data_IF_226719779391
#
_entry.id   IF_226719779391
#
_cell.length_a   1.000
_cell.length_b   1.000
_cell.length_c   1.000
_cell.angle_alpha   90.00
_cell.angle_beta   90.00
_cell.angle_gamma   90.00
#
_symmetry.space_group_name_H-M   'P 1'
#
loop_
_entity.id
_entity.type
_entity.pdbx_description
1 polymer ?
#
# COMPACT_ATOMS: atom_id res chain seq x y z
N UNK A 1 -15.29 18.08 0.14
CA UNK A 1 -16.92 17.37 1.01
C UNK A 1 -16.61 16.58 2.11
N UNK A 2 -16.00 15.64 1.31
CA UNK A 2 -15.83 14.32 2.84
C UNK A 2 -14.79 14.82 3.78
N UNK A 3 -13.91 15.44 3.40
CA UNK A 3 -12.95 16.10 4.67
C UNK A 3 -13.46 16.82 5.83
N UNK A 4 -14.68 17.44 5.82
CA UNK A 4 -15.20 18.33 6.78
C UNK A 4 -16.39 17.59 7.23
N UNK A 5 -16.88 16.42 6.57
CA UNK A 5 -17.62 15.40 7.04
C UNK A 5 -17.08 14.80 8.47
N UNK A 6 -15.76 14.09 7.44
CA UNK A 6 -15.01 13.19 8.89
C UNK A 6 -14.31 14.38 9.77
N UNK A 7 -14.35 15.48 9.74
CA UNK A 7 -13.87 16.29 10.63
C UNK A 7 -15.03 16.17 12.16
N UNK A 8 -15.97 16.72 11.34
CA UNK A 8 -17.17 16.53 12.39
C UNK A 8 -17.78 15.37 13.20
N UNK A 9 -17.84 14.03 12.21
CA UNK A 9 -17.59 12.94 12.91
C UNK A 9 -16.86 12.71 14.08
N UNK A 10 -15.83 12.96 14.19
CA UNK A 10 -14.36 12.99 14.55
C UNK A 10 -14.26 13.36 16.06
N UNK A 11 -15.06 14.50 15.50
CA UNK A 11 -15.16 15.67 16.92
C UNK A 11 -16.46 14.94 18.02
N UNK A 12 -17.04 14.47 17.38
CA UNK A 12 -18.14 14.10 18.01
C UNK A 12 -18.11 12.87 18.97
N UNK A 13 -17.27 11.83 17.89
CA UNK A 13 -16.91 10.42 18.66
C UNK A 13 -15.77 10.94 19.63
N UNK A 14 -14.70 11.51 19.65
CA UNK A 14 -14.04 12.36 20.11
C UNK A 14 -14.71 12.52 21.65
N UNK A 15 -15.89 13.46 21.70
CA UNK A 15 -16.74 13.58 22.88
C UNK A 15 -17.74 12.62 23.40
N UNK A 16 -17.64 11.54 22.52
CA UNK A 16 -18.20 9.74 23.21
C UNK A 16 -17.41 9.06 23.76
N UNK A 17 -16.04 9.31 24.26
CA UNK A 17 -14.79 8.64 24.46
C UNK A 17 -14.36 7.54 23.16
N UNK A 18 -14.36 7.94 22.22
CA UNK A 18 -13.58 7.19 21.10
C UNK A 18 -12.62 7.67 20.50
N UNK A 19 -11.46 7.11 20.89
CA UNK A 19 -10.26 7.96 20.33
C UNK A 19 -9.81 7.18 18.95
N UNK A 20 -10.21 7.97 17.67
CA UNK A 20 -10.21 7.96 16.34
C UNK A 20 -8.65 8.27 16.23
N UNK A 21 -8.15 7.47 15.80
CA UNK A 21 -6.59 7.77 14.92
C UNK A 21 -6.26 8.75 13.69
N UNK A 22 -5.31 9.62 13.86
CA UNK A 22 -5.66 10.57 12.64
C UNK A 22 -4.93 9.91 11.19
N UNK A 23 -4.23 9.02 11.61
CA UNK A 23 -4.04 8.16 10.44
C UNK A 23 -4.12 6.54 10.70
N UNK A 24 -4.62 6.18 10.12
CA UNK A 24 -4.78 4.46 10.44
C UNK A 24 -3.76 3.66 10.95
N UNK A 25 -3.38 2.51 11.98
CA UNK A 25 -2.51 2.36 12.11
C UNK A 25 -1.63 1.77 10.51
N UNK A 26 -0.41 1.61 10.58
CA UNK A 26 0.34 1.25 9.27
C UNK A 26 -0.11 -0.18 8.64
N UNK A 27 -0.31 -1.47 9.90
CA UNK A 27 -1.04 -2.79 9.83
C UNK A 27 -2.40 -2.33 9.12
N UNK A 28 -3.01 -1.41 9.04
CA UNK A 28 -4.47 -1.25 8.73
C UNK A 28 -4.54 -0.55 6.89
N UNK A 29 -3.12 -0.38 6.61
CA UNK A 29 -2.97 0.75 5.52
C UNK A 29 -3.21 -0.58 3.78
N UNK A 30 -4.64 -0.07 3.38
CA UNK A 30 -5.09 -0.85 2.45
C UNK A 30 -5.20 -0.03 1.36
N UNK A 31 -5.31 -0.62 -0.24
CA UNK A 31 -5.04 0.61 -1.09
C UNK A 31 -6.76 0.06 -1.78
N UNK A 32 -7.24 0.65 -2.39
CA UNK A 32 -8.29 0.56 -3.07
C UNK A 32 -8.56 -0.50 -4.42
N UNK A 33 -9.36 -1.31 -4.53
CA UNK A 33 -8.77 -2.42 -5.57
C UNK A 33 -8.86 -2.06 -7.33
N UNK A 34 -9.49 -0.98 -7.11
CA UNK A 34 -9.50 -0.25 -8.43
C UNK A 34 -7.98 0.80 -8.73
N UNK A 35 -6.85 1.05 -7.76
CA UNK A 35 -5.84 0.97 -7.96
C UNK A 35 -4.92 0.20 -8.92
N UNK A 36 -5.60 -1.05 -8.87
CA UNK A 36 -5.13 -2.24 -10.15
C UNK A 36 -5.05 -1.74 -11.46
N UNK A 37 -6.31 -1.03 -11.75
CA UNK A 37 -6.24 -0.59 -12.77
C UNK A 37 -5.47 0.35 -13.97
N UNK A 38 -4.90 1.10 -12.71
CA UNK A 38 -4.58 2.57 -12.73
C UNK A 38 -2.55 1.69 -12.87
N UNK A 39 -2.22 0.71 -12.03
CA UNK A 39 -1.10 -0.04 -12.64
C UNK A 39 -1.16 -0.89 -13.63
N UNK A 40 -2.12 -1.24 -14.25
CA UNK A 40 -2.23 -2.21 -15.46
C UNK A 40 -2.20 -0.50 -16.58
N UNK A 41 -2.53 0.31 -16.53
CA UNK A 41 -2.27 1.77 -17.68
C UNK A 41 -1.08 1.74 -17.55
N UNK A 42 -0.33 2.11 -16.51
CA UNK A 42 1.47 2.22 -16.27
C UNK A 42 1.98 1.12 -17.12
N UNK A 43 1.49 -0.43 -17.33
CA UNK A 43 2.02 -0.97 -17.74
C UNK A 43 1.71 -1.17 -19.22
N UNK A 44 0.87 -0.77 -19.39
CA UNK A 44 -0.11 -0.62 -21.39
C UNK A 44 1.01 0.53 -21.86
N UNK A 45 1.55 1.71 -20.88
CA UNK A 45 1.90 3.05 -21.51
C UNK A 45 3.68 2.50 -21.46
N UNK A 46 3.81 1.25 -20.91
CA UNK A 46 5.24 1.14 -20.91
C UNK A 46 5.54 0.10 -22.03
N UNK A 47 4.60 -0.56 -22.01
CA UNK A 47 4.66 -1.93 -23.28
C UNK A 47 4.47 -0.99 -24.85
N UNK A 48 3.71 0.01 -24.71
CA UNK A 48 3.43 1.31 -25.97
C UNK A 48 5.02 1.33 -25.87
N UNK A 49 5.19 2.00 -25.27
CA UNK A 49 6.64 2.88 -25.56
C UNK A 49 7.49 2.26 -25.96
N UNK A 50 7.65 0.39 -25.56
CA UNK A 50 8.88 -0.43 -26.04
C UNK A 50 8.54 -0.67 -27.51
N UNK A 51 7.45 -0.45 -28.18
CA UNK A 51 7.15 -0.55 -29.65
C UNK A 51 7.29 0.82 -30.33
N UNK A 52 6.84 1.83 -29.78
CA UNK A 52 6.84 2.84 -30.21
C UNK A 52 7.29 4.49 -29.55
N UNK A 53 8.65 4.17 -28.92
CA UNK A 53 9.23 5.24 -28.09
C UNK A 53 9.09 6.60 -28.45
N UNK A 54 8.11 7.27 -27.49
CA UNK A 54 8.48 8.84 -27.24
C UNK A 54 8.61 9.12 -25.86
N UNK A 55 9.35 10.32 -26.22
CA UNK A 55 9.46 11.22 -24.89
C UNK A 55 8.31 11.45 -23.87
N UNK A 56 7.34 11.51 -24.28
CA UNK A 56 5.86 11.79 -23.45
C UNK A 56 5.64 10.17 -22.91
N UNK A 57 5.86 9.58 -24.26
CA UNK A 57 5.11 7.98 -23.12
C UNK A 57 6.02 7.58 -22.23
N UNK A 58 7.64 7.69 -23.02
CA UNK A 58 8.56 7.18 -21.69
C UNK A 58 8.31 8.21 -19.95
N UNK A 59 8.11 9.29 -20.27
CA UNK A 59 8.03 9.61 -19.17
C UNK A 59 6.32 9.20 -18.12
N UNK A 60 5.36 9.29 -18.76
CA UNK A 60 4.99 9.01 -18.40
C UNK A 60 4.41 7.29 -17.82
N UNK A 61 5.01 6.47 -18.68
CA UNK A 61 5.43 5.16 -18.16
C UNK A 61 6.37 5.29 -16.83
N UNK A 62 7.18 5.73 -16.84
CA UNK A 62 7.72 5.74 -15.86
C UNK A 62 7.58 6.00 -14.06
N UNK A 63 6.87 7.53 -14.59
CA UNK A 63 6.52 8.13 -13.20
C UNK A 63 5.24 7.38 -12.63
N UNK A 64 4.32 6.91 -13.52
CA UNK A 64 3.46 5.73 -12.62
C UNK A 64 3.97 4.31 -12.71
N UNK A 65 4.53 3.90 -13.32
CA UNK A 65 5.16 2.65 -12.59
C UNK A 65 5.64 2.98 -11.40
N UNK A 66 6.79 4.22 -10.97
CA UNK A 66 7.44 4.33 -9.89
C UNK A 66 6.47 4.62 -8.63
N UNK A 67 5.30 5.24 -9.08
CA UNK A 67 4.13 5.58 -8.43
C UNK A 67 3.63 4.11 -8.24
N UNK A 68 3.25 3.46 -8.82
CA UNK A 68 2.39 2.26 -8.42
C UNK A 68 3.03 0.97 -7.91
N UNK A 69 4.54 1.03 -8.36
CA UNK A 69 5.32 0.16 -7.72
C UNK A 69 5.53 0.22 -6.21
N UNK A 70 5.82 1.27 -5.87
CA UNK A 70 5.71 2.13 -4.35
C UNK A 70 4.46 2.16 -3.63
N UNK A 71 3.50 1.93 -3.98
CA UNK A 71 1.82 2.35 -4.02
C UNK A 71 1.89 0.86 -3.32
N UNK A 72 2.11 -0.24 -4.24
CA UNK A 72 1.81 -1.41 -3.96
C UNK A 72 2.70 -1.97 -2.45
N UNK A 73 4.35 -1.62 -3.10
CA UNK A 73 5.33 -1.89 -1.85
C UNK A 73 4.63 -1.69 -0.63
N UNK A 74 4.27 -0.27 -0.56
CA UNK A 74 3.98 0.22 0.85
C UNK A 74 2.89 -1.10 1.83
N UNK A 75 1.81 -1.40 0.44
CA UNK A 75 1.14 -2.24 1.05
C UNK A 75 1.44 -3.73 0.86
N UNK A 76 2.17 -3.76 0.71
CA UNK A 76 3.08 -5.19 0.49
C UNK A 76 3.69 -5.21 1.94
N UNK A 77 4.82 -4.19 1.96
CA UNK A 77 4.87 -4.14 3.62
C UNK A 77 4.11 -3.65 4.75
N UNK A 78 3.23 -3.34 4.73
CA UNK A 78 2.11 -3.48 5.67
C UNK A 78 1.43 -5.25 5.96
N UNK A 79 1.42 -6.03 4.79
CA UNK A 79 1.39 -7.76 5.30
C UNK A 79 2.88 -7.91 6.25
N UNK A 80 3.88 -7.70 5.44
CA UNK A 80 4.79 -8.22 6.48
C UNK A 80 4.86 -7.63 7.97
N UNK A 81 4.69 -6.70 7.99
CA UNK A 81 4.65 -5.85 9.51
C UNK A 81 3.23 -6.75 9.91
N UNK A 82 2.03 -6.55 9.47
CA UNK A 82 1.36 -7.48 9.95
C UNK A 82 1.48 -8.50 10.74
N UNK A 83 2.01 -9.36 9.81
CA UNK A 83 2.62 -10.83 10.32
C UNK A 83 3.75 -10.71 11.29
N UNK A 84 4.77 -9.87 11.21
CA UNK A 84 5.89 -9.76 12.42
C UNK A 84 5.05 -9.32 13.88
N UNK A 85 4.27 -8.36 13.22
CA UNK A 85 3.06 -7.94 14.50
C UNK A 85 2.50 -9.18 14.98
N UNK A 86 1.79 -10.27 14.86
CA UNK A 86 1.16 -11.24 14.82
C UNK A 86 2.69 -12.31 15.70
N UNK A 87 3.82 -12.27 15.24
CA UNK A 87 4.25 -13.26 15.49
C UNK A 87 5.44 -12.42 17.20
N UNK A 88 4.88 -10.97 17.31
CA UNK A 88 5.21 -10.78 19.00
C UNK A 88 6.86 -10.22 18.34
N UNK A 89 7.47 -9.94 17.22
CA UNK A 89 8.44 -9.44 17.38
C UNK A 89 8.73 -8.30 17.36
N UNK A 90 9.93 -7.98 17.78
CA UNK A 90 10.71 -6.64 19.06
C UNK A 90 10.50 -6.14 17.48
N UNK A 91 10.09 -4.59 18.25
CA UNK A 91 10.65 -3.33 17.15
C UNK A 91 11.83 -3.01 15.49
N UNK A 92 12.79 -3.39 16.68
CA UNK A 92 14.31 -3.44 16.65
C UNK A 92 13.98 -4.49 15.06
N UNK A 93 13.90 -5.41 15.34
CA UNK A 93 13.86 -6.66 14.17
C UNK A 93 12.98 -6.60 12.83
N UNK A 94 11.86 -5.74 13.20
CA UNK A 94 10.82 -5.10 12.03
C UNK A 94 11.88 -4.29 11.50
N UNK A 95 12.26 -3.42 11.72
CA UNK A 95 13.39 -2.38 11.28
C UNK A 95 14.43 -2.61 10.30
N UNK A 96 14.85 -3.34 10.72
CA UNK A 96 16.30 -4.76 10.20
C UNK A 96 15.46 -5.31 9.22
N UNK A 97 14.88 -6.05 9.02
CA UNK A 97 14.29 -6.87 7.89
C UNK A 97 13.80 -5.67 6.87
N UNK A 98 13.09 -4.81 7.24
CA UNK A 98 12.65 -3.52 5.98
C UNK A 98 13.84 -3.28 5.94
N UNK A 99 14.96 -2.65 6.89
CA UNK A 99 16.60 -2.28 5.77
C UNK A 99 16.79 -3.30 5.47
N UNK A 100 16.73 -4.59 5.57
CA UNK A 100 17.54 -5.78 4.83
C UNK A 100 16.86 -5.83 3.07
N UNK A 101 15.18 -5.92 3.32
CA UNK A 101 14.74 -5.57 1.97
C UNK A 101 14.62 -4.69 1.23
N UNK A 102 15.56 -3.51 1.46
CA UNK A 102 15.46 -2.42 0.64
C UNK A 102 16.86 -2.41 0.10
N UNK A 103 17.97 -2.88 0.84
CA UNK A 103 19.42 -2.98 0.39
C UNK A 103 19.40 -4.16 -0.41
N UNK A 104 18.83 -5.37 -0.03
CA UNK A 104 18.99 -6.49 -0.59
C UNK A 104 18.61 -6.84 -2.14
N UNK A 105 17.98 -5.74 -2.67
CA UNK A 105 17.69 -5.11 -3.95
C UNK A 105 16.20 -5.42 -4.77
N UNK A 106 16.36 -4.44 -5.94
CA UNK A 106 15.28 -4.41 -6.60
C UNK A 106 14.43 -5.68 -7.27
N UNK A 107 14.45 -7.01 -6.75
CA UNK A 107 13.47 -8.00 -6.75
C UNK A 107 12.95 -8.08 -5.52
N UNK A 108 13.30 -8.03 -3.93
CA UNK A 108 12.22 -7.96 -2.94
C UNK A 108 11.93 -6.92 -3.07
N UNK A 109 12.01 -5.72 -3.67
CA UNK A 109 11.01 -4.68 -3.14
C UNK A 109 9.78 -5.25 -4.61
N UNK A 110 10.03 -5.66 -5.61
CA UNK A 110 9.13 -6.35 -6.60
C UNK A 110 8.45 -7.51 -6.12
N UNK A 111 8.84 -7.93 -5.03
CA UNK A 111 7.74 -9.29 -4.69
C UNK A 111 6.80 -9.08 -3.90
N UNK A 112 7.69 -8.04 -2.72
CA UNK A 112 6.61 -7.20 -1.96
C UNK A 112 5.30 -6.84 -2.13
N UNK A 113 6.00 -5.75 -3.64
CA UNK A 113 4.87 -5.24 -4.55
C UNK A 113 4.02 -5.90 -4.85
N UNK A 114 4.20 -6.68 -5.50
CA UNK A 114 3.38 -7.94 -5.68
C UNK A 114 2.55 -8.35 -4.77
N UNK A 115 3.06 -8.85 -3.59
CA UNK A 115 2.16 -9.45 -2.75
C UNK A 115 0.89 -7.88 -2.37
N UNK A 116 1.41 -7.01 -2.19
CA UNK A 116 0.92 -6.00 -1.84
C UNK A 116 -0.54 -6.00 -2.87
N UNK A 117 -0.34 -6.13 -4.18
CA UNK A 117 -0.95 -5.94 -5.57
C UNK A 117 -2.17 -7.11 -5.14
N UNK A 118 -1.78 -8.14 -4.54
CA UNK A 118 -2.67 -9.44 -4.61
C UNK A 118 -3.44 -9.15 -3.35
N UNK A 119 -2.82 -8.49 -2.52
CA UNK A 119 -3.83 -8.47 -1.29
C UNK A 119 -5.38 -7.52 -1.46
N UNK A 120 -5.19 -6.52 -2.50
CA UNK A 120 -6.05 -6.35 -2.98
C UNK A 120 -7.19 -6.64 -2.95
N UNK A 121 -7.59 -8.09 -3.80
CA UNK A 121 -8.12 -8.81 -3.62
C UNK A 121 -8.34 -10.08 -2.59
N UNK A 122 -7.24 -10.43 -2.34
CA UNK A 122 -6.82 -11.41 -1.39
C UNK A 122 -7.32 -11.49 -0.23
N UNK A 123 -7.07 -10.28 0.35
CA UNK A 123 -7.35 -9.40 1.97
C UNK A 123 -6.25 -10.97 2.92
N UNK A 124 -5.03 -10.68 2.68
CA UNK A 124 -4.28 -11.28 3.40
C UNK A 124 -3.92 -11.79 4.80
N UNK A 125 -4.49 -9.73 5.28
CA UNK A 125 -4.57 -9.63 6.42
C UNK A 125 -5.65 -10.01 7.34
N UNK A 126 -6.93 -10.57 6.17
CA UNK A 126 -8.59 -10.74 6.82
C UNK A 126 -8.85 -9.32 7.51
N UNK A 127 -8.75 -8.12 7.30
CA UNK A 127 -9.00 -7.00 7.61
C UNK A 127 -10.48 -6.82 7.47
N UNK A 128 -11.30 -7.25 6.99
CA UNK A 128 -12.41 -6.44 6.58
C UNK A 128 -14.00 -7.41 7.75
N UNK A 129 -13.25 -8.66 8.21
CA UNK A 129 -13.58 -9.54 9.10
C UNK A 129 -13.77 -9.10 10.14
N UNK A 130 -12.60 -8.69 10.82
CA UNK A 130 -11.96 -7.73 12.25
C UNK A 130 -13.21 -6.21 12.27
N UNK A 131 -13.96 -5.70 11.16
CA UNK A 131 -14.79 -4.67 11.39
C UNK A 131 -16.08 -5.07 11.72
N UNK A 132 -16.64 -6.17 11.28
CA UNK A 132 -17.79 -6.78 11.37
C UNK A 132 -18.37 -7.13 12.64
N UNK A 133 -17.17 -7.38 14.04
CA UNK A 133 -17.45 -8.28 15.16
C UNK A 133 -17.48 -6.64 16.09
#
# INVERSE_FOLDING_TARGET
>A
QAFAVLFVIRVILKRLGEQIPWVPPFVEWRLPWYFVWGFILALIFAFINFYYPSYILQAASLNLNVFFIYAFFFQGLAIVWHWMDNLSLPKILRFIFVFLVLFSGWIWVTLIALAGLLDTWIDFRKLNVKKEV
#
